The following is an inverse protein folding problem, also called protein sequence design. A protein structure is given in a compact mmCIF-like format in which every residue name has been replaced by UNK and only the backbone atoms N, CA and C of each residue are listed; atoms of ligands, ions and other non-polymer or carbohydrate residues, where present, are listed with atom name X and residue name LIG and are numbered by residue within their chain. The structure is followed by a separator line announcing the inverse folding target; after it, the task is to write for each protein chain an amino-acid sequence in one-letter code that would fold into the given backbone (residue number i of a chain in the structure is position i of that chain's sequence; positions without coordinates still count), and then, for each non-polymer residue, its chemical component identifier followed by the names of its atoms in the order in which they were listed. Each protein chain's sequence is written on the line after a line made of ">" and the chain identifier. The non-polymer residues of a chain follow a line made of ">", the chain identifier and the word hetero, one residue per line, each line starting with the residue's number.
data_IF_792009105516
#
_entry.id   IF_792009105516
#
_cell.length_a   1.000
_cell.length_b   1.000
_cell.length_c   1.000
_cell.angle_alpha   90.00
_cell.angle_beta   90.00
_cell.angle_gamma   90.00
#
_symmetry.space_group_name_H-M   'P 1'
#
loop_
_entity.id
_entity.type
_entity.pdbx_description
1 polymer ?
#
# COMPACT_ATOMS: atom_id res chain seq x y z
N UNK A 1 -2.54 7.92 20.71
CA UNK A 1 -2.51 8.74 19.93
C UNK A 1 -3.64 7.79 18.63
N UNK A 2 -4.83 8.31 18.27
CA UNK A 2 -5.51 7.21 17.10
C UNK A 2 -5.66 7.67 15.81
N UNK A 3 -5.45 6.31 14.96
CA UNK A 3 -5.46 6.50 13.87
C UNK A 3 -6.85 7.62 13.14
N UNK A 4 -6.94 8.58 12.84
CA UNK A 4 -7.89 9.14 11.78
C UNK A 4 -8.57 9.14 10.89
N UNK A 5 -9.43 8.51 10.73
CA UNK A 5 -10.67 7.90 9.76
C UNK A 5 -10.57 8.88 8.74
N UNK A 6 -11.23 9.92 8.85
CA UNK A 6 -11.67 10.90 8.25
C UNK A 6 -10.58 11.82 7.53
N UNK A 7 -10.82 11.56 6.45
CA UNK A 7 -9.85 12.00 4.91
C UNK A 7 -9.59 13.64 5.45
N UNK A 8 -10.09 14.74 5.87
CA UNK A 8 -9.98 16.04 6.10
C UNK A 8 -9.09 16.45 7.13
N UNK A 9 -9.14 15.40 8.33
CA UNK A 9 -8.49 16.20 9.57
C UNK A 9 -6.80 14.85 9.34
N UNK A 10 -6.73 14.09 8.20
CA UNK A 10 -4.94 13.76 7.89
C UNK A 10 -4.03 14.45 7.85
N UNK A 11 -3.47 14.47 9.08
CA UNK A 11 -2.13 15.64 8.70
C UNK A 11 -0.65 15.05 8.79
N UNK A 12 0.07 15.12 8.34
CA UNK A 12 1.71 14.58 8.63
C UNK A 12 1.93 14.52 10.14
N UNK A 13 1.58 15.62 11.11
CA UNK A 13 1.58 15.41 12.38
C UNK A 13 0.97 14.36 13.52
N UNK A 14 -0.02 13.72 12.81
CA UNK A 14 -1.14 12.95 13.79
C UNK A 14 -1.10 11.61 13.11
N UNK A 15 0.48 11.25 12.08
CA UNK A 15 0.36 10.23 11.24
C UNK A 15 1.34 9.37 11.94
N UNK A 16 1.71 8.57 12.48
CA UNK A 16 2.44 7.43 12.88
C UNK A 16 3.49 7.08 11.62
N UNK A 17 4.66 5.93 12.38
CA UNK A 17 5.33 5.78 11.01
C UNK A 17 4.22 4.27 10.27
N UNK A 18 4.48 3.90 9.17
CA UNK A 18 2.86 3.22 8.76
C UNK A 18 3.14 1.72 9.24
N UNK A 19 4.60 1.18 9.48
CA UNK A 19 4.89 0.10 10.33
C UNK A 19 3.94 0.15 11.90
N UNK A 20 3.92 1.06 12.48
CA UNK A 20 3.43 1.22 13.59
C UNK A 20 1.59 1.92 13.80
N UNK A 21 1.74 2.30 12.52
CA UNK A 21 0.28 2.58 11.92
C UNK A 21 -0.53 1.30 12.03
N UNK A 22 0.18 -0.04 11.06
CA UNK A 22 -0.55 -1.12 11.16
C UNK A 22 -0.52 -2.17 12.66
N UNK A 23 0.44 -2.06 12.90
CA UNK A 23 0.65 -2.27 14.22
C UNK A 23 -0.23 -1.85 15.53
N UNK A 24 -0.55 -0.59 15.32
CA UNK A 24 -1.59 -0.03 16.54
C UNK A 24 -3.10 -0.36 15.99
N UNK A 25 -2.94 -0.91 14.09
CA UNK A 25 -4.31 -1.15 14.11
C UNK A 25 -4.44 -2.14 14.27
N UNK A 26 -4.01 -3.25 14.34
CA UNK A 26 -3.89 -4.67 14.69
C UNK A 26 -3.99 -4.78 16.57
N UNK A 27 -3.09 -4.23 17.21
CA UNK A 27 -3.60 -3.93 18.83
C UNK A 27 -4.67 -3.56 18.69
N UNK A 28 -5.38 -2.56 17.92
CA UNK A 28 -6.86 -1.72 18.63
C UNK A 28 -7.35 -3.17 18.55
N UNK A 29 -8.06 -3.78 19.57
CA UNK A 29 -8.69 -4.58 19.97
C UNK A 29 -9.73 -5.41 19.01
N UNK A 30 -9.89 -6.15 18.33
CA UNK A 30 -11.08 -6.46 17.20
C UNK A 30 -12.00 -6.98 17.96
N UNK A 31 -11.98 -7.32 19.13
CA UNK A 31 -13.58 -7.17 20.12
C UNK A 31 -14.11 -6.07 20.70
N UNK A 32 -13.29 -4.66 20.98
CA UNK A 32 -13.89 -3.52 20.96
C UNK A 32 -14.52 -2.33 20.11
N UNK A 33 -13.54 -2.64 18.96
CA UNK A 33 -13.65 -1.70 17.85
C UNK A 33 -13.32 -2.75 16.63
N UNK A 34 -14.01 -3.69 16.11
CA UNK A 34 -14.39 -3.91 15.03
C UNK A 34 -14.04 -3.92 13.53
N UNK A 35 -14.95 -2.52 13.62
CA UNK A 35 -14.93 -1.37 12.66
C UNK A 35 -13.30 -1.33 12.29
N UNK A 36 -12.10 -1.44 13.22
CA UNK A 36 -10.81 -1.10 13.03
C UNK A 36 -9.62 -2.00 12.32
N UNK A 37 -10.52 -3.57 12.51
CA UNK A 37 -9.89 -4.32 11.28
C UNK A 37 -9.33 -4.00 10.07
N UNK A 38 -8.42 -4.76 9.99
CA UNK A 38 -7.59 -4.81 8.52
C UNK A 38 -8.31 -5.31 7.34
N UNK A 39 -9.59 -6.55 8.08
CA UNK A 39 -10.88 -7.28 7.21
C UNK A 39 -12.00 -6.36 6.41
N UNK A 40 -12.09 -5.12 7.29
CA UNK A 40 -12.83 -4.67 7.37
C UNK A 40 -12.54 -3.61 5.65
N UNK A 41 -13.31 -4.00 4.62
CA UNK A 41 -12.56 -3.11 3.39
C UNK A 41 -12.41 -1.39 3.51
N UNK A 42 -13.23 -0.57 4.17
CA UNK A 42 -13.59 0.37 4.19
C UNK A 42 -11.53 1.17 4.83
N UNK A 43 -11.66 -0.07 6.73
CA UNK A 43 -10.15 0.97 7.03
C UNK A 43 -9.23 0.15 5.90
N UNK A 44 -9.35 -0.92 5.32
CA UNK A 44 -8.33 -1.73 4.26
C UNK A 44 -8.65 -0.56 2.83
N UNK A 45 -9.21 0.19 2.51
CA UNK A 45 -9.41 1.26 1.93
C UNK A 45 -8.40 1.89 2.08
N UNK A 46 -8.88 2.91 3.08
CA UNK A 46 -8.04 4.45 4.12
C UNK A 46 -6.95 3.93 4.00
N UNK A 47 -6.37 2.80 4.59
CA UNK A 47 -4.89 2.38 5.12
C UNK A 47 -3.79 2.53 3.88
N UNK A 48 -4.10 2.17 2.26
CA UNK A 48 -3.68 1.63 1.60
C UNK A 48 -3.47 2.97 0.45
N UNK A 49 -5.09 4.36 0.80
CA UNK A 49 -4.81 5.18 -0.01
C UNK A 49 -3.51 6.44 0.76
N UNK A 50 -3.45 5.77 2.50
CA UNK A 50 -2.54 6.54 3.40
C UNK A 50 -1.07 6.46 2.77
N UNK A 51 -1.06 5.02 2.43
CA UNK A 51 0.53 3.81 1.85
C UNK A 51 0.75 5.34 1.20
N UNK A 52 0.15 5.10 -0.01
CA UNK A 52 0.50 5.66 -1.31
C UNK A 52 0.69 7.03 -1.34
N UNK A 53 -0.07 7.71 -0.52
CA UNK A 53 0.33 9.10 -0.33
C UNK A 53 1.46 9.44 0.12
N UNK A 54 2.08 8.37 1.21
CA UNK A 54 3.40 8.69 1.76
C UNK A 54 4.86 8.15 0.63
N UNK A 55 4.47 7.21 -0.14
CA UNK A 55 5.33 6.63 -1.20
C UNK A 55 5.60 7.88 -1.95
N UNK A 56 4.74 8.87 -2.42
CA UNK A 56 4.81 9.79 -3.32
C UNK A 56 5.79 11.15 -2.92
N UNK A 57 6.26 10.95 -1.48
CA UNK A 57 7.57 11.92 -1.01
C UNK A 57 8.83 11.09 -1.46
N UNK A 58 8.63 9.70 -0.96
CA UNK A 58 9.62 8.91 -0.96
C UNK A 58 9.81 9.03 -2.75
N UNK A 59 9.51 8.88 -3.50
CA UNK A 59 9.12 8.71 -5.22
C UNK A 59 9.92 9.47 -5.45
N UNK A 60 9.64 10.84 -5.33
CA UNK A 60 10.02 12.58 -5.20
C UNK A 60 11.22 12.48 -5.40
N UNK A 61 11.51 12.22 -4.16
CA UNK A 61 13.11 12.01 -3.64
C UNK A 61 14.33 11.16 -4.60
N UNK A 62 13.69 9.85 -5.04
CA UNK A 62 13.91 9.12 -5.54
C UNK A 62 14.73 9.34 -6.96
N UNK A 63 13.44 10.13 -7.37
CA UNK A 63 13.94 10.18 -9.09
C UNK A 63 14.69 11.67 -8.69
N UNK A 64 14.69 12.64 -7.98
CA UNK A 64 15.25 14.10 -8.17
C UNK A 64 16.24 13.98 -7.74
N UNK A 65 17.05 12.44 -6.83
CA UNK A 65 18.25 11.98 -6.70
C UNK A 65 18.88 11.38 -7.73
N UNK A 66 17.97 10.55 -8.81
CA UNK A 66 18.41 10.51 -10.08
C UNK A 66 18.44 11.37 -10.66
N UNK A 67 18.15 12.89 -11.01
CA UNK A 67 18.36 13.75 -12.10
C UNK A 67 17.11 14.13 -12.83
N UNK A 68 16.02 13.37 -12.27
CA UNK A 68 14.82 13.38 -13.12
C UNK A 68 13.69 14.23 -12.47
N UNK A 69 13.48 15.43 -12.52
CA UNK A 69 12.81 16.48 -11.77
C UNK A 69 11.36 16.86 -12.49
N UNK A 70 11.00 15.73 -13.52
CA UNK A 70 9.68 15.82 -14.21
C UNK A 70 8.92 14.57 -13.88
N UNK A 71 9.32 13.53 -13.38
CA UNK A 71 8.60 12.59 -12.87
C UNK A 71 7.38 12.25 -13.09
N UNK A 72 6.87 12.80 -12.18
CA UNK A 72 5.24 13.56 -11.65
C UNK A 72 4.50 14.30 -12.55
N UNK A 73 5.09 15.14 -13.14
CA UNK A 73 4.77 16.12 -14.44
C UNK A 73 4.20 15.31 -15.61
N UNK A 74 5.09 14.18 -15.96
CA UNK A 74 5.20 13.43 -17.11
C UNK A 74 3.81 12.34 -16.76
N UNK A 75 3.82 12.12 -15.30
CA UNK A 75 3.30 11.01 -14.83
C UNK A 75 1.37 11.61 -14.69
N UNK A 76 1.18 12.67 -14.43
CA UNK A 76 0.30 13.76 -14.25
C UNK A 76 -0.50 13.72 -15.51
N UNK A 77 0.54 14.02 -17.12
CA UNK A 77 0.39 14.39 -18.56
C UNK A 77 -0.24 13.12 -18.99
N UNK A 78 0.27 11.97 -18.78
CA UNK A 78 0.09 10.54 -19.37
C UNK A 78 -1.45 10.41 -18.65
N UNK A 79 -1.43 10.71 -17.63
CA UNK A 79 -2.92 10.23 -16.62
C UNK A 79 -4.20 11.21 -17.46
N UNK A 80 -3.89 12.32 -17.98
CA UNK A 80 -4.36 13.27 -17.84
C UNK A 80 -4.71 13.05 -19.89
N UNK A 81 -3.82 12.51 -20.26
CA UNK A 81 -4.21 12.10 -22.09
C UNK A 81 -5.07 10.50 -21.59
N UNK A 82 -5.00 9.77 -20.88
CA UNK A 82 -5.62 8.50 -20.59
C UNK A 82 -6.82 8.78 -20.07
N UNK A 83 -7.17 9.57 -19.27
CA UNK A 83 -8.48 10.17 -19.18
C UNK A 83 -9.75 10.71 -20.32
N UNK A 84 -8.79 11.36 -21.05
CA UNK A 84 -9.42 11.94 -21.83
C UNK A 84 -9.77 11.38 -23.42
N UNK A 85 -8.98 10.21 -23.05
CA UNK A 85 -8.99 9.24 -24.59
C UNK A 85 -10.52 8.45 -24.37
N UNK A 86 -11.24 8.04 -23.33
CA UNK A 86 -11.92 7.63 -23.45
C UNK A 86 -11.84 5.81 -24.13
N UNK A 87 -12.19 5.40 -24.61
CA UNK A 87 -12.84 3.73 -24.93
C UNK A 87 -11.80 3.40 -26.12
N UNK A 88 -10.80 4.55 -26.63
CA UNK A 88 -9.91 4.52 -27.52
C UNK A 88 -8.29 4.67 -27.03
N UNK A 89 -8.05 4.21 -26.98
CA UNK A 89 -6.46 4.19 -26.36
C UNK A 89 -5.80 3.96 -27.20
N UNK A 90 -4.64 4.73 -27.61
CA UNK A 90 -3.42 4.47 -28.35
C UNK A 90 -2.64 3.44 -27.68
N UNK A 91 -2.12 2.28 -27.92
CA UNK A 91 -1.18 1.64 -27.78
C UNK A 91 0.19 2.29 -27.06
N UNK A 92 0.58 3.37 -27.79
CA UNK A 92 2.15 4.20 -27.39
C UNK A 92 1.35 4.99 -25.58
N UNK A 93 -0.18 5.58 -25.55
CA UNK A 93 0.18 5.81 -24.02
C UNK A 93 -0.72 4.70 -23.04
N UNK A 94 -0.94 3.43 -23.80
CA UNK A 94 -1.06 2.44 -22.76
C UNK A 94 0.76 2.05 -22.23
N UNK A 95 1.77 1.84 -23.11
CA UNK A 95 3.28 1.92 -22.88
C UNK A 95 3.74 2.89 -22.04
N UNK A 96 3.07 4.09 -22.16
CA UNK A 96 3.76 5.26 -22.11
C UNK A 96 3.39 5.28 -20.10
N UNK A 97 2.04 4.98 -19.83
CA UNK A 97 1.30 4.68 -18.55
C UNK A 97 2.28 3.73 -17.80
N UNK A 98 2.17 2.40 -18.34
CA UNK A 98 3.07 1.35 -18.06
C UNK A 98 4.96 1.77 -17.64
N UNK A 99 5.51 2.13 -18.50
CA UNK A 99 6.80 2.66 -18.32
C UNK A 99 6.89 3.39 -16.62
N UNK A 100 5.91 4.35 -16.07
CA UNK A 100 5.66 5.42 -15.43
C UNK A 100 5.18 4.36 -14.08
N UNK A 101 4.06 3.61 -14.66
CA UNK A 101 3.95 3.03 -13.34
C UNK A 101 4.96 2.05 -12.86
N UNK A 102 5.63 1.10 -13.90
CA UNK A 102 6.56 0.58 -13.50
C UNK A 102 8.13 1.24 -12.71
N UNK A 103 8.68 2.63 -13.15
CA UNK A 103 9.68 3.42 -12.82
C UNK A 103 8.83 4.01 -11.35
N UNK A 104 7.51 3.75 -11.13
CA UNK A 104 7.12 4.30 -9.39
C UNK A 104 7.23 3.21 -8.86
N UNK A 105 6.94 1.37 -9.58
CA UNK A 105 6.99 0.66 -8.42
C UNK A 105 8.53 0.72 -8.26
N UNK A 106 9.57 0.56 -8.95
CA UNK A 106 10.98 0.26 -8.80
C UNK A 106 11.28 1.44 -7.88
N UNK A 107 11.17 2.89 -7.87
CA UNK A 107 11.34 3.71 -6.92
C UNK A 107 10.47 3.63 -5.40
N UNK A 108 9.24 2.33 -5.14
CA UNK A 108 8.91 2.18 -4.05
C UNK A 108 8.66 0.72 -3.81
N UNK A 109 9.61 -0.21 -3.99
CA UNK A 109 9.92 -1.51 -3.78
C UNK A 109 9.97 -2.26 -2.82
N UNK A 110 10.66 -1.30 -2.01
CA UNK A 110 11.17 -2.12 -0.82
C UNK A 110 9.83 -1.71 0.27
N UNK A 111 9.48 -0.71 -0.16
CA UNK A 111 7.99 -0.51 0.78
C UNK A 111 6.84 -1.23 0.71
N UNK A 112 7.20 -1.52 -0.82
CA UNK A 112 5.70 -2.34 -0.95
C UNK A 112 5.84 -3.68 -0.52
N UNK A 113 7.15 -4.22 -0.73
CA UNK A 113 7.56 -5.69 0.25
C UNK A 113 7.41 -5.49 1.85
N UNK A 114 7.58 -4.69 2.25
CA UNK A 114 7.25 -4.14 3.60
C UNK A 114 6.10 -4.23 3.87
N UNK A 115 5.21 -3.68 3.32
CA UNK A 115 4.01 -3.45 3.49
C UNK A 115 3.44 -4.90 3.38
N UNK A 116 3.56 -5.70 2.29
CA UNK A 116 2.85 -6.97 2.45
C UNK A 116 3.62 -7.92 3.34
N UNK A 117 4.53 -7.60 3.52
CA UNK A 117 5.51 -8.30 5.37
C UNK A 117 4.27 -7.83 5.74
N UNK A 118 4.27 -6.85 6.17
CA UNK A 118 3.74 -6.64 7.57
C UNK A 118 2.02 -6.92 7.39
N UNK A 119 1.34 -6.92 6.18
CA UNK A 119 0.20 -7.65 5.97
C UNK A 119 0.38 -9.61 6.51
N UNK A 120 1.12 -9.69 5.80
CA UNK A 120 1.39 -11.38 6.19
C UNK A 120 1.59 -11.43 7.66
N UNK A 121 2.39 -10.95 8.51
CA UNK A 121 2.67 -11.07 9.95
C UNK A 121 1.14 -10.58 10.68
N UNK A 122 0.11 -9.74 9.98
CA UNK A 122 -1.09 -9.38 10.62
C UNK A 122 -2.03 -10.80 10.60
N UNK A 123 -2.14 -10.96 9.64
CA UNK A 123 -2.90 -12.50 8.94
C UNK A 123 -2.32 -13.83 9.81
N UNK A 124 -1.06 -13.75 9.89
CA UNK A 124 -0.44 -15.16 11.24
C UNK A 124 -0.43 -14.65 12.25
N UNK A 125 -0.04 -13.46 13.06
CA UNK A 125 0.05 -13.09 13.89
C UNK A 125 -0.94 -12.81 15.01
N UNK A 126 -1.69 -12.03 14.31
CA UNK A 126 -3.14 -11.73 15.16
C UNK A 126 -4.37 -11.86 14.92
N UNK A 127 -4.33 -13.12 15.12
CA UNK A 127 -5.84 -14.45 14.71
C UNK A 127 -6.67 -13.84 16.41
N UNK A 128 -7.88 -13.90 16.49
CA UNK A 128 -8.71 -14.02 17.66
C UNK A 128 -8.42 -14.81 18.56
N UNK A 129 -7.91 -16.55 18.21
CA UNK A 129 -7.60 -17.72 18.58
C UNK A 129 -6.26 -17.74 19.21
N UNK A 130 -5.25 -16.54 19.03
CA UNK A 130 -3.78 -16.73 18.90
C UNK A 130 -3.33 -17.30 20.02
N UNK A 131 -3.73 -16.64 21.27
CA UNK A 131 -3.00 -17.21 22.45
C UNK A 131 -3.64 -18.70 22.91
N UNK A 132 -4.96 -18.98 22.18
CA UNK A 132 -5.55 -20.76 22.53
C UNK A 132 -4.62 -21.33 21.87
N UNK A 133 -4.37 -20.95 20.38
CA UNK A 133 -3.74 -22.12 19.41
C UNK A 133 -2.16 -21.46 20.11
N UNK A 134 -1.25 -20.54 20.64
CA UNK A 134 0.04 -20.98 21.56
C UNK A 134 -0.12 -21.44 22.61
N UNK A 135 -1.23 -21.77 23.61
CA UNK A 135 -1.37 -22.67 24.54
C UNK A 135 -1.67 -24.09 24.45
N UNK A 136 -2.47 -24.21 23.26
CA UNK A 136 -2.42 -25.48 22.74
C UNK A 136 -1.30 -26.66 22.03
N UNK A 137 -0.38 -25.62 21.79
CA UNK A 137 0.93 -25.82 21.05
C UNK A 137 2.32 -25.52 21.75
N UNK A 138 1.79 -25.37 23.42
CA UNK A 138 3.48 -25.05 24.23
C UNK A 138 3.93 -23.25 23.70
N UNK A 139 3.29 -22.58 23.40
CA UNK A 139 3.64 -21.68 23.12
C UNK A 139 4.49 -21.13 21.80
N UNK A 140 4.16 -22.20 20.91
CA UNK A 140 4.72 -22.62 19.95
C UNK A 140 3.91 -22.31 18.83
N UNK A 141 3.61 -21.85 17.57
CA UNK A 141 3.23 -21.81 16.36
C UNK A 141 2.56 -23.38 15.53
N UNK A 142 2.15 -23.85 15.31
CA UNK A 142 1.84 -24.65 14.59
C UNK A 142 2.65 -24.89 13.37
N UNK A 143 3.65 -25.85 12.97
CA UNK A 143 4.54 -26.18 11.85
C UNK A 143 4.29 -25.45 10.75
N UNK A 144 2.90 -25.96 10.00
CA UNK A 144 1.90 -25.98 9.26
C UNK A 144 1.78 -23.92 8.78
N UNK A 145 1.40 -23.71 9.91
CA UNK A 145 1.51 -22.00 9.81
C UNK A 145 3.11 -21.24 9.49
N UNK A 146 3.73 -21.94 9.94
CA UNK A 146 5.18 -21.68 10.62
C UNK A 146 5.46 -21.89 8.91
N UNK A 147 5.55 -23.06 8.23
CA UNK A 147 5.70 -22.88 7.03
C UNK A 147 5.01 -22.30 5.94
N UNK A 148 3.95 -22.20 6.14
CA UNK A 148 2.96 -21.22 4.68
C UNK A 148 3.51 -19.55 4.94
N UNK A 149 3.59 -19.17 6.08
CA UNK A 149 4.44 -17.92 6.31
C UNK A 149 6.28 -17.95 6.02
N UNK A 150 6.70 -18.75 6.04
CA UNK A 150 7.98 -18.86 5.70
C UNK A 150 7.86 -18.95 3.76
N UNK A 151 6.93 -19.45 3.50
CA UNK A 151 6.40 -19.70 2.06
C UNK A 151 6.31 -17.97 1.56
N UNK A 152 4.81 -17.33 2.06
CA UNK A 152 4.83 -16.42 1.96
C UNK A 152 6.01 -15.18 1.64
N UNK A 153 6.81 -15.57 2.31
CA UNK A 153 7.93 -14.35 2.40
C UNK A 153 8.73 -14.04 1.41
N UNK A 154 9.28 -15.61 1.13
CA UNK A 154 10.08 -15.92 0.14
C UNK A 154 9.09 -15.79 -1.48
N UNK A 155 7.90 -15.40 -1.29
CA UNK A 155 7.11 -14.88 -2.53
C UNK A 155 6.90 -13.40 -2.27
N UNK A 156 6.98 -13.14 -1.08
CA UNK A 156 6.95 -11.48 -1.20
C UNK A 156 8.66 -10.92 -1.16
N UNK A 157 9.87 -11.93 -1.46
CA UNK A 157 10.78 -11.30 -1.95
C UNK A 157 10.54 -11.14 -3.59
N UNK A 158 9.76 -11.97 -3.87
CA UNK A 158 10.30 -12.31 -5.76
C UNK A 158 8.91 -10.89 -6.39
N UNK A 159 8.20 -10.11 -5.78
CA UNK A 159 7.55 -9.87 -6.24
C UNK A 159 8.43 -8.79 -6.97
N UNK A 160 7.85 -8.13 -8.19
CA UNK A 160 8.80 -7.45 -9.06
C UNK A 160 7.69 -6.60 -10.07
N UNK A 161 6.50 -6.93 -9.98
CA UNK A 161 5.61 -5.87 -11.01
C UNK A 161 4.26 -5.23 -9.71
N UNK A 162 4.01 -4.32 -9.89
CA UNK A 162 3.06 -3.61 -8.92
C UNK A 162 1.23 -4.19 -9.47
N UNK A 163 1.06 -5.08 -10.26
CA UNK A 163 0.12 -6.19 -10.27
C UNK A 163 0.30 -7.00 -9.36
N UNK A 164 1.35 -7.78 -9.10
CA UNK A 164 1.63 -8.62 -8.45
C UNK A 164 1.58 -8.36 -6.58
N UNK A 165 1.87 -6.95 -6.51
CA UNK A 165 1.91 -6.44 -5.11
C UNK A 165 0.03 -6.65 -5.10
N UNK A 166 -1.04 -5.71 -6.02
CA UNK A 166 -2.09 -5.62 -5.51
C UNK A 166 -2.61 -6.62 -5.66
N UNK A 167 -2.53 -7.56 -5.89
CA UNK A 167 -3.23 -9.43 -5.93
C UNK A 167 -2.80 -9.61 -4.62
N UNK A 168 -1.44 -9.54 -4.19
CA UNK A 168 -1.04 -10.31 -2.89
C UNK A 168 -1.32 -9.08 -1.23
N UNK A 169 -1.66 -7.96 -1.07
CA UNK A 169 -2.25 -7.31 -1.00
C UNK A 169 -3.86 -6.78 -0.78
N UNK A 170 -4.43 -7.78 -1.67
CA UNK A 170 -6.24 -8.03 -2.18
C UNK A 170 -6.34 -6.78 -2.13
N UNK A 171 -6.07 -5.68 -3.05
CA UNK A 171 -6.72 -4.35 -3.58
C UNK A 171 -6.79 -4.77 -4.59
N UNK A 172 -8.56 -3.77 -4.69
CA UNK A 172 -9.42 -4.25 -5.55
C UNK A 172 -9.27 -3.12 -6.72
N UNK A 173 -7.53 -3.18 -7.24
CA UNK A 173 -7.09 -2.80 -8.42
C UNK A 173 -7.04 -3.70 -9.38
N UNK A 174 -8.08 -3.19 -10.84
CA UNK A 174 -7.47 -4.93 -12.13
C UNK A 174 -7.54 -3.77 -13.47
N UNK A 175 -6.86 -2.55 -12.96
CA UNK A 175 -6.71 -1.85 -14.53
C UNK A 175 -5.95 -0.85 -14.91
N UNK A 176 -5.29 -0.58 -15.44
CA UNK A 176 -4.61 0.03 -15.56
C UNK A 176 -4.60 1.88 -15.21
N UNK A 177 -6.41 2.28 -15.66
CA UNK A 177 -6.56 3.34 -15.39
C UNK A 177 -6.95 3.09 -13.97
N UNK A 178 -7.04 2.27 -13.20
CA UNK A 178 -7.68 2.13 -11.31
C UNK A 178 -6.29 2.17 -11.12
N UNK A 179 -5.24 1.71 -11.54
CA UNK A 179 -3.44 1.93 -10.47
C UNK A 179 -3.29 3.52 -10.78
N UNK A 180 -3.48 4.15 -12.12
CA UNK A 180 -3.12 5.46 -12.09
C UNK A 180 -4.15 6.59 -11.21
N UNK A 181 -5.30 6.01 -11.37
CA UNK A 181 -5.94 7.25 -10.94
C UNK A 181 -5.38 6.62 -8.78
N UNK A 182 -5.01 5.35 -8.42
CA UNK A 182 -4.57 5.46 -7.05
C UNK A 182 -2.97 6.37 -6.85
N UNK A 183 -2.58 6.53 -7.99
CA UNK A 183 -1.54 7.24 -7.85
C UNK A 183 -1.29 8.81 -8.05
N UNK A 184 -2.20 9.03 -8.54
CA UNK A 184 -2.61 9.89 -9.02
C UNK A 184 -3.61 10.93 -7.79
N UNK A 185 -4.45 10.37 -7.15
CA UNK A 185 -4.99 10.55 -6.03
C UNK A 185 -3.83 10.93 -4.64
N UNK A 186 -3.48 9.98 -4.66
CA UNK A 186 -2.08 9.85 -3.57
C UNK A 186 -1.17 11.11 -3.51
N UNK A 187 -0.73 11.49 -5.19
CA UNK A 187 0.11 12.37 -4.91
C UNK A 187 -0.94 13.86 -4.79
N UNK A 188 -1.99 14.11 -4.83
CA UNK A 188 -2.87 15.06 -4.26
C UNK A 188 -3.26 15.19 -2.75
N UNK A 189 -3.64 13.79 -2.39
CA UNK A 189 -3.26 13.65 -0.84
C UNK A 189 -2.48 13.95 -0.13
N UNK A 190 -0.91 13.71 -0.83
CA UNK A 190 -0.07 14.48 -0.06
C UNK A 190 0.56 15.36 -0.11
N UNK A 191 -0.34 16.21 -1.25
CA UNK A 191 0.20 17.38 -1.14
C UNK A 191 -0.68 18.22 -0.01
N UNK A 192 -1.84 18.13 0.09
CA UNK A 192 -3.24 18.13 1.00
C UNK A 192 -2.63 17.61 1.95
N UNK A 193 -1.64 16.62 3.09
CA UNK A 193 -1.73 16.45 4.30
C UNK A 193 0.02 17.00 4.32
N UNK A 194 0.79 17.64 3.69
CA UNK A 194 1.79 18.01 3.75
C UNK A 194 2.99 17.33 4.22
N UNK A 195 2.99 16.15 3.13
CA UNK A 195 3.82 15.58 2.93
C UNK A 195 5.32 16.01 2.09
N UNK A 196 4.89 16.61 1.26
CA UNK A 196 5.69 17.17 0.11
C UNK A 196 5.00 18.31 -0.39
N UNK A 197 6.19 19.84 -1.17
CA UNK A 197 5.66 20.71 -1.32
C UNK A 197 6.20 21.10 -2.54
#
# INVERSE_FOLDING_TARGET
>A
MEFCKEEKYRTKEWTNDLGELLFKMAAVNRSKNPECSFENSATKKVFIEEFFARLIFWTDRFWKQKGDYTFFTKFNDAFMKLSAAGNVQSVELQNECMDLLYKFFMASEVSFKLLLFNLECLRTFVTPDFDELLDSNFGLLDKDRIQAFRKSMEEIKQVSKLSEFFQRSNCPIQSLQAASNLIMKAFTDAKRFGYFS
#
